data_IF_938998207209
#
_entry.id   IF_938998207209
#
_cell.length_a   1.000
_cell.length_b   1.000
_cell.length_c   1.000
_cell.angle_alpha   90.00
_cell.angle_beta   90.00
_cell.angle_gamma   90.00
#
_symmetry.space_group_name_H-M   'P 1'
#
loop_
_entity.id
_entity.type
_entity.pdbx_description
1 polymer ?
#
# COMPACT_ATOMS: atom_id res chain seq x y z
N UNK A 1 -1.16 11.52 33.36
CA UNK A 1 -0.35 10.30 33.95
C UNK A 1 -1.66 9.29 33.27
N UNK A 2 -2.11 8.85 33.49
CA UNK A 2 -2.91 7.78 32.69
C UNK A 2 -3.00 7.41 31.35
N UNK A 3 -2.74 8.23 30.30
CA UNK A 3 -2.40 8.03 29.01
C UNK A 3 -1.21 7.17 28.41
N UNK A 4 0.19 8.12 29.17
CA UNK A 4 1.21 7.60 28.85
C UNK A 4 1.71 6.13 29.39
N UNK A 5 0.76 5.48 30.58
CA UNK A 5 0.72 4.21 31.17
C UNK A 5 -0.30 3.31 30.18
N UNK A 6 -0.93 3.74 29.44
CA UNK A 6 -2.32 2.93 28.37
C UNK A 6 -1.28 2.30 27.57
N UNK A 7 -0.62 3.83 26.47
CA UNK A 7 0.37 3.55 25.53
C UNK A 7 1.56 2.71 26.22
N UNK A 8 1.98 2.63 27.19
CA UNK A 8 3.24 1.39 27.62
C UNK A 8 2.64 0.40 27.71
N UNK A 9 1.33 0.16 28.36
CA UNK A 9 1.31 -1.12 28.32
C UNK A 9 0.50 -1.66 26.67
N UNK A 10 -0.05 -1.02 25.84
CA UNK A 10 -0.47 -1.57 24.26
C UNK A 10 0.90 -1.89 23.93
N UNK A 11 2.14 -0.45 24.36
CA UNK A 11 3.80 -0.91 23.04
C UNK A 11 4.64 -1.73 23.86
N UNK A 12 3.76 -3.03 25.01
CA UNK A 12 4.78 -4.58 25.61
C UNK A 12 3.95 -5.37 24.84
N UNK A 13 2.72 -5.37 24.15
CA UNK A 13 2.16 -6.54 23.64
C UNK A 13 2.76 -6.42 22.12
N UNK A 14 3.20 -8.02 22.12
CA UNK A 14 3.29 -8.84 20.65
C UNK A 14 3.09 -8.15 19.72
N UNK A 15 1.74 -8.29 19.68
CA UNK A 15 1.23 -7.63 18.48
C UNK A 15 1.51 -6.45 17.97
N UNK A 16 1.07 -5.28 18.55
CA UNK A 16 1.76 -3.54 18.79
C UNK A 16 2.93 -3.74 17.87
N UNK A 17 4.10 -4.72 18.75
CA UNK A 17 4.99 -4.43 18.21
C UNK A 17 5.73 -4.95 17.41
N UNK A 18 4.80 -5.58 16.49
CA UNK A 18 4.69 -6.30 15.22
C UNK A 18 4.04 -5.41 13.61
N UNK A 19 2.97 -5.47 14.38
CA UNK A 19 2.00 -4.36 13.25
C UNK A 19 1.51 -3.15 13.86
N UNK A 20 1.97 -2.31 14.82
CA UNK A 20 2.01 -1.25 15.16
C UNK A 20 2.41 0.05 14.23
N UNK A 21 3.37 -0.56 13.50
CA UNK A 21 3.91 0.60 11.97
C UNK A 21 2.86 0.83 11.27
N UNK A 22 2.83 -0.45 10.74
CA UNK A 22 1.60 -0.49 9.70
C UNK A 22 0.31 0.05 10.19
N UNK A 23 -0.46 -0.30 11.53
CA UNK A 23 -1.51 0.15 11.50
C UNK A 23 -1.61 1.72 11.66
N UNK A 24 0.03 2.39 12.03
CA UNK A 24 -0.20 4.20 12.06
C UNK A 24 -0.12 4.29 10.40
N UNK A 25 0.43 3.50 9.56
CA UNK A 25 0.64 3.62 8.28
C UNK A 25 -0.52 3.81 7.80
N UNK A 26 -1.75 2.74 8.03
CA UNK A 26 -3.02 2.99 7.59
C UNK A 26 -4.19 4.02 8.22
N UNK A 27 -3.59 4.42 8.94
CA UNK A 27 -3.83 6.11 9.99
C UNK A 27 -3.66 7.04 9.14
N UNK A 28 -2.07 7.08 8.85
CA UNK A 28 -1.80 8.13 7.69
C UNK A 28 -2.11 7.98 6.27
N UNK A 29 -2.39 7.34 5.91
CA UNK A 29 -2.42 6.76 4.45
C UNK A 29 -4.29 6.99 4.48
N UNK A 30 -5.24 6.61 5.22
CA UNK A 30 -6.64 6.94 5.48
C UNK A 30 -6.66 9.01 5.97
N UNK A 31 -5.90 9.54 6.14
CA UNK A 31 -6.02 10.84 6.27
C UNK A 31 -5.16 11.70 4.67
N UNK A 32 -4.33 11.20 4.36
CA UNK A 32 -3.95 11.88 3.11
C UNK A 32 -5.12 11.50 1.99
N UNK A 33 -5.82 10.37 2.24
CA UNK A 33 -6.86 9.78 0.95
C UNK A 33 -8.12 10.85 1.32
N UNK A 34 -8.57 11.36 2.70
CA UNK A 34 -9.49 12.47 2.94
C UNK A 34 -8.85 13.59 2.37
N UNK A 35 -7.59 13.93 2.82
CA UNK A 35 -6.95 15.16 2.56
C UNK A 35 -7.01 15.57 0.81
N UNK A 36 -6.97 14.16 0.01
CA UNK A 36 -6.57 14.62 -1.32
C UNK A 36 -8.11 14.14 -2.21
N UNK A 37 -9.32 14.05 -1.84
CA UNK A 37 -10.92 14.26 -1.84
C UNK A 37 -11.17 15.29 -1.96
N UNK A 38 -10.97 15.96 -0.53
CA UNK A 38 -11.05 17.14 -0.04
C UNK A 38 -10.66 18.00 -1.09
N UNK A 39 -9.25 18.16 -1.51
CA UNK A 39 -8.45 18.84 -2.20
C UNK A 39 -9.76 18.93 -3.77
N UNK A 40 -9.65 17.27 -4.04
CA UNK A 40 -10.46 17.36 -5.59
C UNK A 40 -11.85 17.97 -5.56
N UNK A 41 -12.08 17.77 -4.24
CA UNK A 41 -13.40 18.60 -4.43
C UNK A 41 -13.30 19.94 -4.51
N UNK A 42 -12.53 20.64 -3.61
CA UNK A 42 -12.41 22.35 -3.75
C UNK A 42 -11.74 22.72 -5.10
N UNK A 43 -11.34 22.28 -5.77
CA UNK A 43 -10.57 22.65 -7.41
C UNK A 43 -11.05 21.53 -8.15
N UNK A 44 -11.83 20.72 -8.07
CA UNK A 44 -12.83 19.84 -9.35
C UNK A 44 -11.71 19.13 -9.39
N UNK A 45 -10.80 18.36 -9.30
CA UNK A 45 -9.66 18.21 -10.04
C UNK A 45 -9.91 16.47 -10.18
N UNK A 46 -10.38 16.18 -11.07
CA UNK A 46 -10.48 14.45 -11.13
C UNK A 46 -8.82 13.98 -10.59
N UNK A 47 -7.82 14.37 -10.64
CA UNK A 47 -6.21 13.84 -10.39
C UNK A 47 -6.63 13.45 -8.58
N UNK A 48 -6.77 14.70 -7.39
CA UNK A 48 -6.92 14.22 -6.97
C UNK A 48 -7.98 13.43 -6.10
N UNK A 49 -8.88 13.76 -6.72
CA UNK A 49 -10.32 12.37 -6.72
C UNK A 49 -9.48 11.15 -6.47
N UNK A 50 -9.10 10.96 -7.81
CA UNK A 50 -8.60 9.67 -8.37
C UNK A 50 -7.38 9.00 -7.07
N UNK A 51 -6.71 10.24 -6.80
CA UNK A 51 -5.61 9.52 -6.11
C UNK A 51 -5.89 9.50 -4.55
N UNK A 52 -6.82 10.46 -3.83
CA UNK A 52 -7.52 9.87 -2.83
C UNK A 52 -8.26 8.76 -2.75
N UNK A 53 -8.95 8.49 -3.70
CA UNK A 53 -9.94 6.76 -3.73
C UNK A 53 -8.71 6.24 -3.72
N UNK A 54 -7.56 5.74 -4.48
CA UNK A 54 -6.81 5.47 -4.28
C UNK A 54 -6.49 4.46 -3.23
N UNK A 55 -5.42 6.31 -2.29
CA UNK A 55 -5.33 5.64 -1.24
C UNK A 55 -6.05 5.05 0.26
N UNK A 56 -7.26 5.27 -0.53
CA UNK A 56 -8.73 4.97 0.44
C UNK A 56 -8.58 3.24 0.34
N UNK A 57 -8.22 2.71 -1.04
CA UNK A 57 -8.43 1.37 -1.13
C UNK A 57 -7.07 0.96 -0.50
N UNK A 58 -5.94 1.28 -0.62
CA UNK A 58 -4.84 0.96 -0.33
C UNK A 58 -4.69 0.48 1.54
N UNK A 59 -5.30 2.19 2.40
CA UNK A 59 -5.58 2.06 3.09
C UNK A 59 -6.54 1.29 3.72
N UNK A 60 -7.83 0.40 2.88
CA UNK A 60 -8.67 -0.44 3.58
C UNK A 60 -8.09 -1.74 3.16
N UNK A 61 -6.88 -1.91 2.22
CA UNK A 61 -6.77 -3.43 2.32
C UNK A 61 -5.65 -3.76 2.79
N UNK A 62 -4.80 -2.65 3.67
CA UNK A 62 -3.66 -2.69 5.02
C UNK A 62 -4.76 -3.23 6.47
N UNK A 63 -6.22 -2.48 6.78
CA UNK A 63 -6.69 -2.59 7.88
C UNK A 63 -7.43 -4.03 7.77
N UNK A 64 -7.94 -4.60 6.30
CA UNK A 64 -8.32 -6.15 6.37
C UNK A 64 -7.21 -7.31 6.41
N UNK A 65 -5.77 -6.65 6.36
CA UNK A 65 -4.95 -7.73 7.11
C UNK A 65 -4.61 -7.45 8.18
N UNK A 66 -4.68 -6.07 9.25
CA UNK A 66 -4.59 -5.88 10.29
C UNK A 66 -5.56 -6.87 10.96
N UNK A 67 -6.74 -6.42 10.83
CA UNK A 67 -7.98 -7.11 11.02
C UNK A 67 -7.65 -8.06 11.38
N UNK A 68 -7.48 -9.11 9.87
CA UNK A 68 -7.63 -10.46 9.92
C UNK A 68 -6.66 -11.27 10.72
N UNK A 69 -5.44 -10.43 10.91
CA UNK A 69 -4.15 -11.22 11.60
C UNK A 69 -4.37 -11.09 12.96
N UNK A 70 -5.42 -9.77 13.63
CA UNK A 70 -5.81 -9.69 14.84
C UNK A 70 -6.77 -11.00 15.83
N UNK A 71 -7.47 -11.00 14.64
CA UNK A 71 -8.52 -12.44 14.80
C UNK A 71 -7.59 -13.60 14.31
N UNK A 72 -7.09 -13.65 14.22
CA UNK A 72 -5.68 -14.68 13.79
C UNK A 72 -4.65 -15.08 15.07
N UNK A 73 -4.70 -14.35 15.83
CA UNK A 73 -3.94 -14.00 17.27
C UNK A 73 -4.65 -14.47 18.21
N UNK A 74 -6.30 -14.49 18.17
CA UNK A 74 -6.99 -14.68 19.44
C UNK A 74 -7.47 -15.88 18.93
N UNK A 75 -7.39 -16.56 18.07
CA UNK A 75 -7.99 -17.92 17.81
C UNK A 75 -7.00 -19.14 17.97
N UNK A 76 -8.04 -19.84 18.55
CA UNK A 76 -7.17 -21.53 19.74
C UNK A 76 -6.70 -22.25 18.25
N UNK A 77 -7.39 -22.68 17.53
CA UNK A 77 -7.20 -22.97 16.57
C UNK A 77 -5.89 -22.75 14.92
N UNK A 78 -5.44 -23.56 14.94
CA UNK A 78 -4.23 -23.46 14.12
C UNK A 78 -4.81 -23.43 12.59
N UNK A 79 -5.59 -24.92 12.18
CA UNK A 79 -5.62 -24.35 10.99
C UNK A 79 -6.95 -23.81 10.53
N UNK A 80 -8.06 -23.37 11.31
CA UNK A 80 -8.68 -22.09 10.75
C UNK A 80 -8.06 -21.29 10.89
N UNK A 81 -7.24 -20.51 11.68
CA UNK A 81 -5.92 -19.46 11.50
C UNK A 81 -5.47 -19.44 10.17
N UNK A 82 -4.90 -20.98 10.14
CA UNK A 82 -3.78 -20.71 8.56
C UNK A 82 -4.84 -20.51 7.13
N UNK A 83 -6.03 -21.15 7.05
CA UNK A 83 -6.72 -20.81 6.14
C UNK A 83 -7.54 -19.25 6.46
N UNK A 84 -7.94 -18.46 7.11
CA UNK A 84 -8.22 -17.10 7.48
C UNK A 84 -6.68 -16.36 6.71
N UNK A 85 -6.14 -17.07 7.26
CA UNK A 85 -4.52 -15.86 6.47
C UNK A 85 -4.35 -16.15 4.80
N UNK A 86 -4.95 -17.58 4.84
CA UNK A 86 -4.55 -17.63 3.07
C UNK A 86 -5.68 -17.34 1.96
N UNK A 87 -6.92 -17.13 2.47
CA UNK A 87 -7.91 -16.01 2.06
C UNK A 87 -7.93 -14.87 2.02
N UNK A 88 -7.87 -14.25 2.99
CA UNK A 88 -7.14 -12.81 3.25
C UNK A 88 -6.03 -12.34 2.00
N UNK A 89 -4.94 -13.54 2.50
CA UNK A 89 -3.95 -13.20 1.18
C UNK A 89 -4.09 -12.96 0.05
N UNK A 90 -5.20 -14.51 -0.47
CA UNK A 90 -5.69 -14.23 -1.74
C UNK A 90 -6.37 -13.07 -2.49
N UNK A 91 -7.18 -12.88 -1.61
CA UNK A 91 -8.49 -11.73 -1.44
C UNK A 91 -8.21 -10.33 -1.73
N UNK A 92 -7.07 -10.16 -0.44
CA UNK A 92 -5.60 -8.80 -0.87
C UNK A 92 -4.57 -8.76 -1.70
N UNK A 93 -4.27 -9.78 -2.04
CA UNK A 93 -3.39 -9.86 -3.61
C UNK A 93 -4.06 -9.33 -4.68
N UNK A 94 -5.22 -10.22 -4.99
CA UNK A 94 -6.22 -9.76 -6.25
C UNK A 94 -6.57 -8.44 -6.33
N UNK A 95 -7.48 -8.03 -4.86
CA UNK A 95 -7.46 -6.64 -5.14
C UNK A 95 -6.64 -5.42 -5.18
N UNK A 96 -5.37 -5.60 -4.94
CA UNK A 96 -4.27 -4.76 -4.76
C UNK A 96 -3.65 -5.04 -6.36
N UNK A 97 -3.72 -5.91 -6.80
CA UNK A 97 -3.38 -5.78 -8.07
C UNK A 97 -4.45 -5.25 -9.00
N UNK A 98 -5.48 -5.49 -8.92
CA UNK A 98 -6.77 -5.15 -9.60
C UNK A 98 -6.24 -3.35 -9.53
N UNK A 99 -6.04 -2.83 -8.38
CA UNK A 99 -6.26 -1.48 -7.97
C UNK A 99 -5.27 -0.49 -8.58
N UNK A 100 -3.97 -1.18 -8.68
CA UNK A 100 -2.69 -0.99 -9.46
C UNK A 100 -2.62 -0.51 -10.88
N UNK A 101 -3.50 -1.72 -11.69
CA UNK A 101 -3.82 -1.62 -12.71
C UNK A 101 -4.90 -0.37 -13.47
N UNK A 102 -6.04 -0.11 -12.14
CA UNK A 102 -6.91 0.52 -12.75
C UNK A 102 -5.75 2.24 -12.26
N UNK A 103 -5.00 2.45 -11.44
CA UNK A 103 -3.94 3.45 -11.80
C UNK A 103 -3.43 3.88 -13.76
N UNK A 104 -4.14 3.22 -14.18
CA UNK A 104 -3.56 3.21 -15.56
C UNK A 104 -4.39 4.55 -15.88
N UNK A 105 -5.75 4.50 -15.57
CA UNK A 105 -6.78 5.25 -15.99
C UNK A 105 -6.65 6.63 -15.76
N UNK A 106 -6.66 6.53 -14.72
CA UNK A 106 -6.27 8.39 -14.06
C UNK A 106 -5.27 8.89 -14.55
N UNK A 107 -3.87 8.23 -14.66
CA UNK A 107 -2.94 8.92 -15.39
C UNK A 107 -2.88 8.85 -16.91
N UNK A 108 -3.68 8.01 -17.72
CA UNK A 108 -3.99 8.32 -19.25
C UNK A 108 -5.00 9.47 -19.12
N UNK A 109 -6.17 9.67 -18.75
CA UNK A 109 -6.95 10.86 -18.51
C UNK A 109 -6.34 12.26 -18.36
N UNK A 110 -5.08 11.99 -17.27
CA UNK A 110 -4.27 13.64 -17.45
C UNK A 110 -3.39 13.80 -18.39
N UNK A 111 -2.53 12.68 -19.31
CA UNK A 111 -1.72 12.74 -20.24
C UNK A 111 -3.02 13.66 -21.54
N UNK A 112 -4.42 12.99 -21.38
CA UNK A 112 -5.05 13.45 -22.56
C UNK A 112 -5.56 14.88 -22.42
N UNK A 113 -5.91 15.04 -21.52
CA UNK A 113 -6.40 16.45 -20.54
C UNK A 113 -6.19 17.54 -20.95
N UNK A 114 -4.44 17.54 -20.81
CA UNK A 114 -3.38 18.57 -20.72
C UNK A 114 -3.89 19.38 -19.69
N UNK A 115 -4.71 19.51 -18.79
CA UNK A 115 -5.57 20.12 -17.49
C UNK A 115 -4.76 19.67 -16.24
N UNK A 116 -3.90 20.75 -16.00
CA UNK A 116 -3.04 20.90 -14.68
C UNK A 116 -4.06 21.76 -13.85
N UNK A 117 -4.59 21.44 -12.60
CA UNK A 117 -4.90 22.24 -12.29
C UNK A 117 -3.97 23.08 -10.53
N UNK A 118 -3.84 23.88 -10.88
CA UNK A 118 -3.18 24.99 -9.90
C UNK A 118 -4.16 24.99 -8.67
N UNK A 119 -3.25 23.78 -7.67
CA UNK A 119 -3.50 23.37 -6.15
C UNK A 119 -3.05 24.79 -4.99
N UNK A 120 -2.40 25.29 -5.60
CA UNK A 120 -1.34 26.01 -4.77
C UNK A 120 -0.59 25.80 -4.44
N UNK A 121 0.59 26.65 -3.51
CA UNK A 121 2.11 26.25 -3.08
C UNK A 121 2.00 25.19 -1.96
N UNK A 122 1.09 25.49 -1.12
CA UNK A 122 0.83 24.92 0.54
C UNK A 122 0.58 23.24 0.39
N UNK A 123 -0.60 22.81 -1.05
CA UNK A 123 -0.88 21.77 -1.16
C UNK A 123 0.46 20.74 -1.63
N UNK A 124 1.09 21.71 -2.56
CA UNK A 124 2.65 21.20 -3.12
C UNK A 124 3.54 21.17 -1.75
N UNK A 125 3.84 21.39 -1.01
CA UNK A 125 4.40 21.62 0.26
C UNK A 125 3.91 20.52 1.05
N UNK A 126 2.36 20.16 1.36
CA UNK A 126 1.92 19.40 1.84
C UNK A 126 2.23 17.92 1.32
N UNK A 127 2.59 17.68 0.02
CA UNK A 127 2.29 16.27 -0.79
C UNK A 127 3.97 15.82 -0.56
N UNK A 128 4.67 17.01 -0.75
CA UNK A 128 6.01 16.98 -0.70
C UNK A 128 6.53 16.08 0.79
N UNK A 129 6.07 16.75 1.53
CA UNK A 129 6.39 16.38 3.23
C UNK A 129 6.07 14.89 3.24
N UNK A 130 4.66 14.79 3.09
CA UNK A 130 4.12 13.17 3.34
C UNK A 130 4.66 12.53 2.32
N UNK A 131 5.38 12.38 0.54
CA UNK A 131 5.95 12.11 0.29
C UNK A 131 7.15 11.61 0.76
N UNK A 132 8.31 12.59 1.18
CA UNK A 132 9.40 12.55 2.34
C UNK A 132 9.36 11.41 3.15
N UNK A 133 7.73 11.18 4.16
CA UNK A 133 7.55 10.65 5.22
C UNK A 133 7.19 8.95 4.40
N UNK A 134 6.72 8.78 3.59
CA UNK A 134 6.20 7.47 3.00
C UNK A 134 7.33 6.45 2.68
N UNK A 135 8.55 7.37 1.99
CA UNK A 135 9.62 6.66 1.28
C UNK A 135 10.82 6.48 2.30
N UNK A 136 10.86 7.50 3.95
CA UNK A 136 11.55 6.86 4.96
C UNK A 136 10.91 5.70 5.23
N UNK A 137 9.92 5.93 5.32
CA UNK A 137 8.72 4.89 6.24
C UNK A 137 8.41 3.56 5.67
N UNK A 138 8.77 3.36 4.21
CA UNK A 138 9.06 2.23 3.14
C UNK A 138 10.21 1.96 3.45
N UNK A 139 11.08 2.56 3.26
CA UNK A 139 12.66 2.06 3.61
C UNK A 139 12.92 1.35 4.97
N UNK A 140 12.54 1.89 6.24
CA UNK A 140 12.47 1.16 7.71
C UNK A 140 12.18 0.30 7.42
N UNK A 141 10.94 -0.12 6.97
CA UNK A 141 9.83 -1.47 7.04
C UNK A 141 10.61 -2.16 6.14
N UNK A 142 11.31 -1.79 4.71
CA UNK A 142 12.24 -2.64 3.93
C UNK A 142 13.16 -3.65 4.90
N UNK A 143 13.98 -2.37 5.70
CA UNK A 143 14.99 -3.31 6.57
C UNK A 143 14.42 -3.82 7.38
N UNK A 144 13.60 -3.81 8.56
CA UNK A 144 13.36 -4.36 9.41
C UNK A 144 12.34 -6.01 9.10
N UNK A 145 11.75 -6.30 7.74
CA UNK A 145 11.55 -7.32 7.43
C UNK A 145 12.05 -8.59 6.70
N UNK A 146 13.08 -8.18 6.86
CA UNK A 146 14.08 -9.28 6.40
C UNK A 146 14.12 -10.36 6.60
N UNK A 147 13.48 -10.63 8.15
CA UNK A 147 13.74 -11.89 8.87
C UNK A 147 12.43 -12.11 9.27
N UNK A 148 11.59 -12.03 8.54
CA UNK A 148 10.08 -12.79 9.03
C UNK A 148 9.26 -13.33 7.84
N UNK A 149 9.11 -14.71 8.09
CA UNK A 149 8.10 -15.42 7.47
C UNK A 149 6.50 -15.41 6.91
N UNK A 150 6.14 -14.69 7.55
CA UNK A 150 4.52 -13.99 7.77
C UNK A 150 3.92 -13.18 6.59
N UNK A 151 3.09 -14.29 5.71
CA UNK A 151 2.49 -13.68 4.42
C UNK A 151 1.90 -12.61 4.95
N UNK A 152 1.18 -11.72 5.88
CA UNK A 152 0.51 -10.80 6.24
C UNK A 152 1.72 -9.68 6.26
N UNK A 153 2.91 -10.12 7.10
CA UNK A 153 3.78 -9.09 6.82
C UNK A 153 4.77 -8.54 5.45
N UNK A 154 4.74 -9.61 4.60
CA UNK A 154 4.76 -9.60 3.07
C UNK A 154 4.21 -8.88 2.41
N UNK A 155 3.08 -8.47 2.91
CA UNK A 155 1.88 -8.07 1.77
C UNK A 155 1.84 -6.74 2.46
N UNK A 156 2.27 -6.56 3.90
CA UNK A 156 1.98 -5.01 4.23
C UNK A 156 3.25 -4.19 3.87
N UNK A 157 4.06 -5.02 3.41
CA UNK A 157 5.10 -4.50 2.79
C UNK A 157 4.83 -3.97 1.11
N UNK A 158 4.57 -5.25 0.55
CA UNK A 158 3.98 -4.75 -1.18
C UNK A 158 3.39 -3.62 -0.89
N UNK A 159 2.22 -3.35 -0.32
CA UNK A 159 1.10 -1.70 -0.28
C UNK A 159 1.82 -0.72 0.62
N UNK A 160 3.13 -1.02 1.24
CA UNK A 160 3.78 0.23 1.73
C UNK A 160 4.55 0.45 0.29
N UNK A 161 5.54 -0.17 -0.15
CA UNK A 161 6.29 0.12 -1.43
C UNK A 161 5.38 0.80 -2.35
N UNK A 162 4.31 0.25 -3.05
CA UNK A 162 2.97 0.65 -3.84
C UNK A 162 2.70 2.23 -3.66
N UNK A 163 2.17 2.07 -2.14
CA UNK A 163 1.82 3.45 -1.80
C UNK A 163 2.88 4.40 -1.61
N UNK A 164 4.56 4.23 -1.73
CA UNK A 164 5.44 5.37 -1.60
C UNK A 164 5.73 5.87 -3.10
N UNK A 165 5.44 4.60 -4.47
CA UNK A 165 5.63 4.93 -5.36
C UNK A 165 4.67 5.80 -5.81
N UNK A 166 3.62 5.43 -5.46
CA UNK A 166 2.38 6.16 -5.74
C UNK A 166 2.69 7.66 -5.60
N UNK A 167 3.21 8.10 -4.14
CA UNK A 167 3.14 9.20 -3.19
C UNK A 167 4.42 10.18 -4.11
N UNK A 168 5.50 9.34 -4.96
CA UNK A 168 6.08 10.03 -5.75
C UNK A 168 5.47 10.71 -7.24
N UNK A 169 4.43 9.47 -7.14
CA UNK A 169 3.25 10.09 -8.73
C UNK A 169 2.81 11.65 -8.36
N UNK A 170 2.05 11.27 -7.20
CA UNK A 170 1.69 12.27 -6.69
C UNK A 170 2.24 13.94 -6.49
N UNK A 171 3.33 13.94 -5.48
CA UNK A 171 4.28 14.66 -5.96
C UNK A 171 4.67 15.27 -7.18
N UNK A 172 5.01 14.27 -7.98
CA UNK A 172 5.50 14.45 -9.38
C UNK A 172 4.36 15.46 -10.07
N UNK A 173 3.24 15.18 -10.04
CA UNK A 173 2.08 15.58 -9.97
C UNK A 173 1.62 17.11 -9.92
N UNK A 174 1.94 17.07 -8.77
CA UNK A 174 1.86 18.37 -7.92
C UNK A 174 2.33 19.65 -8.35
N UNK A 175 3.64 19.15 -8.04
CA UNK A 175 5.03 20.03 -8.58
C UNK A 175 4.93 20.69 -9.84
N UNK A 176 4.49 19.61 -11.10
CA UNK A 176 4.34 19.89 -12.50
C UNK A 176 2.62 21.24 -12.39
N UNK A 177 1.82 20.92 -11.85
CA UNK A 177 0.61 21.91 -11.70
C UNK A 177 0.72 23.08 -11.10
N UNK A 178 1.81 23.44 -10.32
CA UNK A 178 2.46 24.39 -9.52
C UNK A 178 3.33 25.28 -10.27
N UNK A 179 3.99 24.76 -10.71
CA UNK A 179 5.29 25.55 -11.39
C UNK A 179 5.73 25.40 -13.01
N UNK A 180 4.82 24.53 -13.47
CA UNK A 180 4.56 24.96 -15.05
C UNK A 180 3.74 25.96 -15.54
N UNK A 181 4.52 26.46 -16.29
CA UNK A 181 3.83 27.56 -16.91
C UNK A 181 3.10 27.37 -18.24
N UNK A 182 1.69 28.30 -18.46
CA UNK A 182 0.64 27.57 -19.27
C UNK A 182 1.34 27.60 -20.72
N UNK A 183 1.60 26.01 -21.24
CA UNK A 183 2.15 25.98 -22.50
C UNK A 183 3.07 25.47 -22.42
N UNK A 184 4.16 24.90 -21.75
CA UNK A 184 5.09 24.32 -22.17
C UNK A 184 4.98 22.76 -22.15
N UNK A 185 4.80 22.54 -23.23
CA UNK A 185 4.80 21.16 -23.97
C UNK A 185 5.92 19.87 -23.22
N UNK A 186 7.28 20.66 -23.09
CA UNK A 186 8.32 19.37 -22.40
C UNK A 186 7.81 19.24 -21.20
N UNK A 187 7.97 20.06 -20.24
CA UNK A 187 7.69 19.87 -19.12
C UNK A 187 6.84 18.58 -18.71
N UNK A 188 5.13 18.47 -19.69
CA UNK A 188 4.23 18.14 -19.85
C UNK A 188 4.16 16.49 -20.01
N UNK A 189 5.46 16.75 -21.42
CA UNK A 189 5.68 15.33 -22.36
C UNK A 189 6.57 14.63 -20.70
N UNK A 190 7.52 14.93 -20.36
CA UNK A 190 8.65 14.65 -19.60
C UNK A 190 7.65 13.82 -18.02
N UNK A 191 6.65 14.44 -18.07
CA UNK A 191 5.92 14.32 -16.58
C UNK A 191 4.81 13.46 -17.21
N UNK A 192 4.26 12.74 -18.24
CA UNK A 192 3.29 11.77 -18.63
C UNK A 192 4.73 10.37 -18.95
N UNK A 193 5.73 10.53 -19.83
CA UNK A 193 6.82 9.70 -19.98
C UNK A 193 7.03 8.89 -18.24
N UNK A 194 7.50 9.98 -17.27
CA UNK A 194 7.75 9.26 -15.82
C UNK A 194 6.68 9.22 -15.27
N UNK A 195 5.68 9.59 -15.55
CA UNK A 195 4.44 8.78 -14.49
C UNK A 195 4.13 7.26 -15.33
N UNK A 196 3.72 7.66 -16.98
CA UNK A 196 3.78 5.62 -17.12
C UNK A 196 4.83 4.75 -17.09
N UNK A 197 6.39 5.21 -16.77
CA UNK A 197 7.26 4.27 -15.91
C UNK A 197 7.18 4.08 -13.87
N UNK A 198 6.67 5.20 -13.59
CA UNK A 198 6.25 4.67 -11.91
C UNK A 198 5.12 3.27 -12.27
N UNK A 199 3.64 4.01 -12.95
CA UNK A 199 2.43 3.00 -13.07
C UNK A 199 2.95 1.67 -13.66
N UNK A 200 4.44 1.58 -14.45
CA UNK A 200 4.94 0.27 -14.81
C UNK A 200 5.49 -0.32 -13.64
N UNK A 201 6.06 0.65 -12.87
CA UNK A 201 7.27 0.03 -11.68
C UNK A 201 6.19 -0.64 -10.52
N UNK A 202 5.10 0.11 -10.20
CA UNK A 202 4.37 -0.23 -9.75
C UNK A 202 3.53 -1.42 -10.17
N UNK A 203 2.99 -1.54 -11.13
CA UNK A 203 2.29 -2.79 -11.54
C UNK A 203 3.08 -4.28 -11.65
N UNK A 204 4.80 -3.72 -12.13
CA UNK A 204 5.54 -5.08 -12.24
C UNK A 204 5.49 -5.71 -10.88
N UNK A 205 6.04 -4.84 -10.39
CA UNK A 205 6.17 -4.88 -8.84
C UNK A 205 4.79 -5.98 -7.85
N UNK A 206 4.03 -5.17 -7.74
CA UNK A 206 2.48 -6.01 -7.83
C UNK A 206 2.59 -7.29 -8.27
N UNK A 207 2.82 -7.88 -9.71
CA UNK A 207 2.63 -8.98 -10.51
C UNK A 207 3.85 -9.84 -9.81
N UNK A 208 5.12 -9.33 -9.79
CA UNK A 208 5.84 -10.36 -9.14
C UNK A 208 5.65 -10.39 -7.63
N UNK A 209 5.19 -10.07 -6.88
CA UNK A 209 5.19 -10.11 -5.82
C UNK A 209 4.10 -11.19 -5.38
N UNK A 210 2.73 -11.13 -5.92
CA UNK A 210 1.72 -12.01 -6.32
C UNK A 210 2.10 -13.14 -6.71
N UNK A 211 2.94 -13.50 -8.16
CA UNK A 211 3.44 -14.81 -8.25
C UNK A 211 4.32 -15.17 -7.35
N UNK A 212 5.15 -14.53 -6.91
CA UNK A 212 6.32 -15.62 -6.08
C UNK A 212 5.48 -15.57 -4.51
N UNK A 213 4.62 -14.83 -4.07
CA UNK A 213 3.66 -15.55 -2.95
C UNK A 213 3.03 -16.93 -3.01
N UNK A 214 2.28 -16.82 -4.25
CA UNK A 214 1.32 -17.94 -5.08
C UNK A 214 2.37 -18.67 -4.92
N UNK A 215 3.71 -19.28 -5.53
CA UNK A 215 4.47 -20.19 -5.01
C UNK A 215 5.08 -20.46 -4.56
N UNK A 216 5.26 -19.58 -3.12
CA UNK A 216 6.05 -19.92 -1.95
C UNK A 216 4.13 -20.89 -1.22
N UNK A 217 3.29 -20.63 -1.49
CA UNK A 217 2.24 -20.96 -0.93
C UNK A 217 2.28 -22.42 -1.34
N UNK A 218 2.24 -22.66 -2.24
CA UNK A 218 2.04 -24.08 -2.95
C UNK A 218 3.52 -24.94 -2.33
N UNK A 219 4.44 -24.33 -2.14
CA UNK A 219 5.41 -25.15 -1.82
C UNK A 219 5.40 -25.39 -0.25
N UNK A 220 4.91 -24.76 0.41
CA UNK A 220 4.00 -25.27 1.37
C UNK A 220 3.27 -26.23 2.09
N UNK A 221 2.53 -26.17 1.39
CA UNK A 221 1.03 -26.91 1.05
C UNK A 221 1.57 -28.59 0.39
N UNK A 222 2.87 -28.23 -0.48
CA UNK A 222 2.94 -29.46 -0.89
C UNK A 222 4.21 -30.22 0.38
N UNK A 223 4.21 -29.68 1.10
CA UNK A 223 5.65 -30.14 2.48
C UNK A 223 4.73 -30.75 3.40
N UNK A 224 3.25 -29.59 3.41
CA UNK A 224 2.43 -30.43 5.04
C UNK A 224 2.06 -32.13 4.31
N UNK A 225 1.41 -31.55 3.11
CA UNK A 225 0.83 -33.07 2.77
C UNK A 225 1.56 -34.43 2.26
N UNK A 226 3.22 -34.15 1.97
CA UNK A 226 4.27 -34.93 2.51
C UNK A 226 4.40 -35.62 3.86
N UNK A 227 4.58 -34.32 4.96
CA UNK A 227 4.33 -35.31 6.25
C UNK A 227 3.07 -36.06 6.78
N UNK A 228 1.89 -35.73 6.14
CA UNK A 228 0.61 -36.28 6.87
C UNK A 228 0.99 -37.84 6.05
N UNK A 229 1.51 -37.85 4.77
CA UNK A 229 1.37 -39.36 4.49
C UNK A 229 2.33 -39.97 4.15
N UNK A 230 3.79 -39.65 4.87
CA UNK A 230 4.77 -40.78 5.70
C UNK A 230 4.25 -40.91 7.09
N UNK A 231 3.20 -40.31 7.69
CA UNK A 231 3.10 -41.29 9.02
C UNK A 231 2.08 -41.97 8.87
N UNK A 232 1.47 -42.18 7.92
CA UNK A 232 0.36 -43.82 7.94
C UNK A 232 0.61 -45.08 7.92
N UNK A 233 2.89 -45.00 7.33
CA UNK A 233 2.95 -45.92 7.38
C UNK A 233 3.89 -47.01 8.31
N UNK A 234 3.98 -46.47 9.14
CA UNK A 234 5.04 -46.73 10.90
C UNK A 234 3.81 -47.49 11.18
N UNK A 235 2.72 -47.80 11.11
CA UNK A 235 1.80 -48.39 12.25
C UNK A 235 1.98 -49.52 12.19
#
# INVERSE_FOLDING_TARGET
MKIKETIGKCKSHPFWRRYGGSAWSAVTTSAFAAYNIFLGALFVSAWHISAGIYYAFLAAARCTLIVSEAKNFRESDRNAAAKRERRTFYGVSVFTLLINVALITPVSIMAVGKKTVNTGTIAAITVAAYTTYKIAAACVRFKRAGKSDSLTLMQLREIGLCDALFSVLSLQNTLISVFSEAGDTSIFTLSVVSSGVIVALIAALSFRFTIREIARLKKRSAIVGKTSAGGDNEK
#
